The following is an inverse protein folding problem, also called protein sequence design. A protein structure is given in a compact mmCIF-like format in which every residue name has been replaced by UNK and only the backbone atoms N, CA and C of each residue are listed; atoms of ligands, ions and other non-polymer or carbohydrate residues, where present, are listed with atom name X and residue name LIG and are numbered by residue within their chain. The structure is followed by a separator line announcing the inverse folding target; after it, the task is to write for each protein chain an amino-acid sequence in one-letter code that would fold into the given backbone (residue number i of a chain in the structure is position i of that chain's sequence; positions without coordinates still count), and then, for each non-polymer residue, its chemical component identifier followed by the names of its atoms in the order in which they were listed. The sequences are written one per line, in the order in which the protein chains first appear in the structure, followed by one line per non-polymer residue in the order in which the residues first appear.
data_IF_961251103630
#
_entry.id   IF_961251103630
#
_cell.length_a   1.000
_cell.length_b   1.000
_cell.length_c   1.000
_cell.angle_alpha   90.00
_cell.angle_beta   90.00
_cell.angle_gamma   90.00
#
_symmetry.space_group_name_H-M   'P 1'
#
loop_
_entity.id
_entity.type
_entity.pdbx_description
1 polymer ?
#
# COMPACT_ATOMS: atom_id res chain seq x y z
N UNK A 1 -5.20 6.68 -10.01
CA UNK A 1 -3.69 7.26 -9.38
C UNK A 1 -4.01 7.23 -7.76
N UNK A 2 -3.32 6.51 -7.12
CA UNK A 2 -2.98 6.26 -5.86
C UNK A 2 -2.15 7.08 -5.00
N UNK A 3 -2.35 7.91 -4.47
CA UNK A 3 -1.05 8.87 -3.26
C UNK A 3 -0.89 8.03 -2.04
N UNK A 4 0.34 8.01 -1.68
CA UNK A 4 0.68 7.29 -0.39
C UNK A 4 1.51 8.61 0.72
N UNK A 5 1.10 9.25 1.54
CA UNK A 5 1.77 10.03 2.12
C UNK A 5 1.74 9.68 4.04
N UNK A 6 2.56 10.19 4.62
CA UNK A 6 2.74 10.21 5.78
C UNK A 6 1.54 10.94 6.42
N UNK A 7 1.58 12.24 6.40
CA UNK A 7 0.85 13.33 7.27
C UNK A 7 -0.21 14.18 6.38
N UNK A 8 -1.07 14.36 7.04
CA UNK A 8 -2.05 15.57 6.09
C UNK A 8 -1.43 16.96 5.59
N UNK A 9 -1.40 17.08 4.40
CA UNK A 9 -0.75 18.68 3.62
C UNK A 9 0.17 17.74 3.27
N UNK A 10 0.83 16.98 3.19
CA UNK A 10 2.04 16.32 2.31
C UNK A 10 1.59 16.29 0.64
N UNK A 11 0.33 15.95 0.99
CA UNK A 11 0.14 15.61 -0.90
C UNK A 11 -0.17 16.91 -1.55
N UNK A 12 -0.22 18.26 -0.66
CA UNK A 12 -0.27 19.29 -1.19
C UNK A 12 0.50 20.33 -1.74
N UNK A 13 1.22 20.12 -0.67
CA UNK A 13 3.23 20.47 -1.10
C UNK A 13 3.65 19.57 -1.52
N UNK A 14 3.82 18.55 -1.70
CA UNK A 14 4.24 17.82 -2.80
C UNK A 14 4.16 17.59 -3.99
N UNK A 15 2.78 17.22 -4.35
CA UNK A 15 2.06 16.88 -6.04
C UNK A 15 1.20 17.56 -5.98
N UNK A 16 0.65 18.93 -5.37
CA UNK A 16 -1.12 19.22 -5.37
C UNK A 16 -1.18 20.23 -7.05
N UNK A 17 0.19 20.54 -7.42
CA UNK A 17 -0.49 20.87 -8.72
C UNK A 17 -0.14 19.96 -9.70
N UNK A 18 0.32 18.43 -9.84
CA UNK A 18 0.18 17.41 -10.36
C UNK A 18 -1.34 16.85 -10.10
N UNK A 19 -2.01 16.66 -8.98
CA UNK A 19 -3.24 15.97 -8.39
C UNK A 19 -4.37 16.85 -9.20
N UNK A 20 -4.23 18.12 -8.70
CA UNK A 20 -5.44 18.94 -9.58
C UNK A 20 -4.99 18.95 -11.16
N UNK A 21 -3.94 18.76 -12.02
CA UNK A 21 -4.18 18.59 -13.25
C UNK A 21 -5.06 17.39 -13.81
N UNK A 22 -4.60 16.07 -13.03
CA UNK A 22 -5.10 14.97 -13.45
C UNK A 22 -6.57 14.83 -12.90
N UNK A 23 -6.83 15.51 -12.04
CA UNK A 23 -8.45 15.36 -11.76
C UNK A 23 -9.18 16.42 -12.07
N UNK A 24 -8.33 17.58 -12.93
CA UNK A 24 -9.23 18.60 -13.93
C UNK A 24 -9.29 17.68 -15.43
N UNK A 25 -8.58 16.44 -15.91
CA UNK A 25 -8.82 15.17 -17.00
C UNK A 25 -9.79 14.43 -16.54
N UNK A 26 -10.09 14.07 -15.45
CA UNK A 26 -11.26 13.57 -15.21
C UNK A 26 -10.60 12.22 -14.69
N UNK A 27 -9.17 12.11 -14.22
CA UNK A 27 -8.39 11.15 -13.42
C UNK A 27 -9.14 10.44 -12.00
N UNK A 28 -9.34 9.12 -11.85
CA UNK A 28 -9.28 9.09 -10.60
C UNK A 28 -8.31 9.14 -9.31
N UNK A 29 -8.74 9.98 -8.47
CA UNK A 29 -7.07 9.69 -7.88
C UNK A 29 -7.77 9.45 -5.85
N UNK A 30 -6.84 8.82 -5.40
CA UNK A 30 -7.26 8.84 -4.27
C UNK A 30 -6.04 8.79 -3.24
N UNK A 31 -6.01 9.07 -1.58
CA UNK A 31 -5.02 9.52 -1.07
C UNK A 31 -5.16 8.83 0.18
N UNK A 32 -4.11 8.23 0.76
CA UNK A 32 -3.53 7.30 1.88
C UNK A 32 -3.07 8.62 2.78
N UNK A 33 -3.62 9.01 4.14
CA UNK A 33 -2.51 9.73 5.02
C UNK A 33 -2.64 8.49 6.22
N UNK A 34 -1.12 7.91 5.95
CA UNK A 34 -0.79 6.94 7.31
C UNK A 34 -1.04 7.36 8.61
N UNK A 35 -0.88 8.98 9.19
CA UNK A 35 -1.28 9.12 10.35
C UNK A 35 -2.59 10.29 10.49
N UNK A 36 -2.73 11.09 11.06
CA UNK A 36 -3.93 12.00 11.05
C UNK A 36 -3.24 13.49 11.53
N UNK A 37 -2.23 13.56 11.29
CA UNK A 37 -1.65 14.78 11.95
C UNK A 37 -1.94 15.90 13.05
N UNK A 38 -2.03 14.64 13.73
CA UNK A 38 -2.92 15.26 15.16
C UNK A 38 -4.38 16.04 14.93
N UNK A 39 -5.26 15.97 14.06
CA UNK A 39 -6.63 16.11 14.52
C UNK A 39 -6.54 17.24 13.02
N UNK A 40 -5.88 17.18 11.75
CA UNK A 40 -5.85 17.67 10.84
C UNK A 40 -6.94 17.20 9.24
N UNK A 41 -7.85 16.36 9.89
CA UNK A 41 -8.95 15.53 8.96
C UNK A 41 -9.45 16.33 8.38
N UNK A 42 -10.24 18.03 9.25
CA UNK A 42 -10.97 18.71 8.59
C UNK A 42 -10.42 19.67 7.29
N UNK A 43 -8.84 19.71 7.43
CA UNK A 43 -7.87 20.69 6.82
C UNK A 43 -7.01 20.27 5.53
N UNK A 44 -7.14 18.86 5.38
CA UNK A 44 -6.66 18.13 4.49
C UNK A 44 -8.18 17.42 3.25
N UNK A 45 -8.95 17.48 4.31
CA UNK A 45 -10.41 17.01 3.65
C UNK A 45 -11.25 18.03 2.86
N UNK A 46 -10.63 19.61 2.98
CA UNK A 46 -10.84 20.66 2.34
C UNK A 46 -9.74 20.97 1.27
N UNK A 47 -8.48 20.65 1.54
CA UNK A 47 -7.82 20.49 0.37
C UNK A 47 -7.88 19.76 -0.44
N UNK A 48 -8.18 18.51 -0.43
CA UNK A 48 -8.35 17.63 -1.29
C UNK A 48 -9.92 17.79 -2.05
N UNK A 49 -10.73 18.95 -1.67
CA UNK A 49 -11.84 18.68 -2.31
C UNK A 49 -11.55 20.10 -3.24
N UNK A 50 -10.86 20.40 -2.86
CA UNK A 50 -9.85 21.69 -3.72
C UNK A 50 -9.23 20.95 -5.10
N UNK A 51 -8.63 20.07 -4.69
CA UNK A 51 -7.75 19.27 -5.62
C UNK A 51 -8.57 17.98 -6.21
N UNK A 52 -9.53 18.04 -5.89
CA UNK A 52 -10.53 17.20 -7.14
C UNK A 52 -10.16 15.61 -6.23
N UNK A 53 -9.26 15.03 -5.10
CA UNK A 53 -9.60 14.10 -4.38
C UNK A 53 -10.62 12.89 -4.38
N UNK A 54 -10.84 12.04 -4.33
CA UNK A 54 -12.13 11.52 -4.64
C UNK A 54 -12.95 10.68 -3.30
N UNK A 55 -11.22 10.32 -2.74
CA UNK A 55 -11.33 9.65 -1.54
C UNK A 55 -9.81 9.84 -0.79
N UNK A 56 -10.18 10.32 0.37
CA UNK A 56 -8.94 10.27 1.63
C UNK A 56 -9.13 8.85 2.52
N UNK A 57 -8.07 8.23 2.66
CA UNK A 57 -8.46 7.07 3.61
C UNK A 57 -7.13 7.58 4.86
N UNK A 58 -7.37 7.90 6.39
CA UNK A 58 -6.33 7.71 7.30
C UNK A 58 -6.22 6.05 7.76
N UNK A 59 -4.75 5.66 7.88
CA UNK A 59 -4.81 4.65 8.51
C UNK A 59 -4.50 4.64 9.92
N UNK A 60 -4.58 5.53 10.62
CA UNK A 60 -4.78 6.01 12.04
C UNK A 60 -3.23 5.30 13.04
N UNK A 61 -2.20 5.60 12.22
CA UNK A 61 -1.05 5.00 12.78
C UNK A 61 -0.28 6.55 13.65
N UNK A 62 0.80 6.26 14.64
CA UNK A 62 0.69 7.49 15.35
C UNK A 62 1.88 8.62 14.68
N UNK A 63 1.18 9.56 14.92
CA UNK A 63 1.99 10.78 14.40
C UNK A 63 3.60 11.04 14.78
N UNK A 64 4.58 11.03 14.18
CA UNK A 64 6.20 11.07 14.36
C UNK A 64 6.67 9.81 14.90
N UNK A 65 5.95 8.95 15.08
CA UNK A 65 6.10 7.53 15.53
C UNK A 65 6.01 6.63 14.55
N UNK A 66 5.95 6.65 13.19
CA UNK A 66 5.91 5.56 12.65
C UNK A 66 6.75 4.33 12.36
N UNK A 67 8.14 5.14 12.79
CA UNK A 67 9.30 3.79 13.35
C UNK A 67 8.60 2.93 14.48
N UNK A 68 8.09 2.57 15.47
CA UNK A 68 7.11 2.03 16.71
C UNK A 68 6.70 1.13 15.80
N UNK A 69 5.82 1.13 14.71
CA UNK A 69 4.43 0.16 13.92
C UNK A 69 5.40 -0.87 13.65
N UNK A 70 5.07 -1.74 13.95
CA UNK A 70 5.13 -3.81 14.13
C UNK A 70 5.57 -3.83 12.28
N UNK A 71 6.95 -3.88 12.34
CA UNK A 71 6.94 -4.30 10.45
C UNK A 71 5.86 -5.42 9.81
N UNK A 72 5.46 -4.71 8.74
CA UNK A 72 4.67 -5.76 7.68
C UNK A 72 3.10 -4.83 7.76
N UNK A 73 3.00 -4.11 8.99
CA UNK A 73 1.82 -3.57 9.16
C UNK A 73 1.02 -2.79 8.17
N UNK A 74 2.61 -1.18 7.88
CA UNK A 74 1.79 -0.41 6.72
C UNK A 74 1.91 -1.07 5.41
N UNK A 75 2.53 -1.90 5.39
CA UNK A 75 2.53 -2.66 3.64
C UNK A 75 1.27 -3.84 3.29
N UNK A 76 0.84 -4.15 4.59
CA UNK A 76 -0.17 -4.73 4.53
C UNK A 76 -1.45 -4.04 3.94
N UNK A 77 -1.68 -2.98 5.38
CA UNK A 77 -2.54 -2.04 4.75
C UNK A 77 -2.42 -1.24 3.24
N UNK A 78 -1.51 -0.71 2.75
CA UNK A 78 -1.69 -0.17 1.43
C UNK A 78 -1.76 -1.19 0.79
N UNK A 79 -0.86 -2.60 1.00
CA UNK A 79 -1.50 -3.54 -0.26
C UNK A 79 -2.89 -3.84 -0.50
N UNK A 80 -3.97 -4.10 0.46
CA UNK A 80 -5.08 -4.08 0.54
C UNK A 80 -5.76 -2.97 0.11
N UNK A 81 -5.47 -1.89 0.08
CA UNK A 81 -5.53 -0.32 -0.60
C UNK A 81 -5.59 -0.68 -1.60
N UNK A 82 -4.40 -1.29 -2.48
CA UNK A 82 -4.08 -1.23 -3.67
C UNK A 82 -4.78 -2.45 -4.21
N UNK A 83 -5.29 -3.45 -3.69
CA UNK A 83 -5.86 -4.31 -4.25
C UNK A 83 -7.54 -4.51 -4.42
N UNK A 84 -7.52 -3.12 -3.55
CA UNK A 84 -9.07 -2.63 -3.65
C UNK A 84 -9.62 -1.70 -5.15
N UNK A 85 -8.34 -0.23 -5.00
CA UNK A 85 -8.65 0.22 -5.81
C UNK A 85 -7.54 0.15 -7.13
N UNK A 86 -6.68 -0.89 -7.13
CA UNK A 86 -6.17 -1.20 -8.61
C UNK A 86 -5.37 0.06 -9.02
N UNK A 87 -4.92 0.74 -9.14
CA UNK A 87 -4.26 1.97 -9.27
C UNK A 87 -3.09 1.75 -10.22
N UNK A 88 -3.54 2.48 -11.25
CA UNK A 88 -2.10 2.83 -12.65
C UNK A 88 -0.93 3.72 -12.40
N UNK A 89 -0.94 3.92 -11.48
CA UNK A 89 0.17 4.93 -10.65
C UNK A 89 -0.22 4.90 -9.42
N UNK A 90 1.03 4.68 -8.39
CA UNK A 90 1.04 5.14 -7.20
C UNK A 90 2.28 5.87 -6.83
N UNK A 91 1.94 7.02 -6.11
CA UNK A 91 3.01 8.40 -6.06
C UNK A 91 3.02 8.13 -4.26
N UNK A 92 4.33 8.87 -3.96
CA UNK A 92 5.07 8.18 -2.05
C UNK A 92 6.22 8.91 -2.32
N UNK A 93 6.28 9.33 -1.28
CA UNK A 93 8.03 10.18 -0.59
C UNK A 93 9.14 9.42 -1.39
N UNK A 94 10.54 10.23 -1.33
CA UNK A 94 11.34 9.91 -1.84
C UNK A 94 12.25 9.66 -0.57
N UNK A 95 13.61 8.39 -1.38
CA UNK A 95 14.49 7.86 -0.27
C UNK A 95 14.54 8.80 0.95
N UNK A 96 14.77 9.83 0.82
CA UNK A 96 15.42 10.84 1.79
C UNK A 96 13.96 11.27 2.21
N UNK A 97 13.06 11.32 1.95
CA UNK A 97 11.74 11.54 2.72
C UNK A 97 11.14 13.01 3.03
N UNK A 98 12.05 13.60 1.60
CA UNK A 98 12.12 15.15 1.35
C UNK A 98 12.57 16.01 2.29
N UNK A 99 12.84 16.34 3.46
CA UNK A 99 13.06 16.36 4.66
C UNK A 99 13.98 16.12 5.67
N UNK A 100 14.07 14.52 5.26
CA UNK A 100 15.01 13.78 6.29
C UNK A 100 13.80 13.28 7.62
N UNK A 101 12.46 13.80 7.48
CA UNK A 101 11.51 13.36 8.39
C UNK A 101 11.60 11.58 8.91
N UNK A 102 11.49 11.06 9.58
CA UNK A 102 11.34 9.52 10.15
C UNK A 102 10.47 9.22 9.42
N UNK A 103 9.39 9.75 9.93
CA UNK A 103 7.67 9.03 8.89
C UNK A 103 7.75 8.75 7.34
N UNK A 104 8.21 10.05 6.17
CA UNK A 104 8.14 9.90 5.28
C UNK A 104 9.55 9.01 4.52
N UNK A 105 10.30 8.60 5.43
CA UNK A 105 11.39 7.78 4.72
C UNK A 105 10.75 6.13 5.26
N UNK A 106 10.18 5.96 6.17
CA UNK A 106 9.30 4.74 7.02
C UNK A 106 8.14 4.32 5.81
N UNK A 107 7.30 5.51 5.16
CA UNK A 107 5.98 5.24 4.36
C UNK A 107 6.56 4.64 2.85
N UNK A 108 7.78 5.84 2.53
CA UNK A 108 8.52 5.41 1.13
C UNK A 108 8.95 4.18 1.09
N UNK A 109 9.62 3.52 1.95
CA UNK A 109 9.90 1.81 2.10
C UNK A 109 8.63 1.30 2.34
N UNK A 110 7.73 1.61 2.84
CA UNK A 110 6.46 0.42 3.06
C UNK A 110 5.56 0.64 1.80
N UNK A 111 5.62 1.52 1.17
CA UNK A 111 4.60 2.03 -0.20
C UNK A 111 5.76 1.31 -0.93
N UNK A 112 6.75 1.42 -1.03
CA UNK A 112 7.92 0.67 -1.62
C UNK A 112 7.46 -0.95 -1.72
N UNK A 113 7.48 -1.58 -0.58
CA UNK A 113 7.44 -3.16 -0.23
C UNK A 113 6.10 -3.04 -0.67
N UNK A 114 5.23 -2.92 -0.34
CA UNK A 114 3.78 -3.13 -0.65
C UNK A 114 3.39 -2.89 -2.04
N UNK A 115 4.10 -2.17 -3.04
CA UNK A 115 3.65 -2.37 -4.15
C UNK A 115 4.41 -3.17 -4.79
N UNK A 116 5.45 -3.83 -4.55
CA UNK A 116 6.16 -4.66 -5.15
C UNK A 116 5.52 -6.28 -4.78
N UNK A 117 4.89 -6.11 -3.08
CA UNK A 117 3.85 -6.82 -3.19
C UNK A 117 2.80 -7.46 -3.92
N UNK A 118 1.95 -6.34 -4.48
CA UNK A 118 1.02 -6.09 -4.91
C UNK A 118 1.48 -6.50 -6.58
N UNK A 119 2.20 -6.06 -7.19
CA UNK A 119 2.67 -6.17 -8.70
C UNK A 119 3.01 -7.95 -8.79
N UNK A 120 3.55 -8.61 -8.00
CA UNK A 120 4.00 -10.20 -7.68
C UNK A 120 2.41 -10.30 -7.48
N UNK A 121 1.26 -10.46 -7.08
CA UNK A 121 0.26 -10.96 -6.98
C UNK A 121 -0.50 -10.85 -8.07
N UNK A 122 -0.15 -9.92 -9.03
CA UNK A 122 -1.06 -9.29 -10.34
C UNK A 122 -0.31 -10.46 -10.93
N UNK A 123 1.42 -10.76 -11.06
CA UNK A 123 2.20 -11.73 -12.37
C UNK A 123 1.70 -12.70 -12.30
N UNK A 124 1.33 -13.28 -10.17
CA UNK A 124 0.79 -14.84 -10.51
C UNK A 124 -0.83 -15.14 -10.89
N UNK A 125 -1.64 -13.56 -10.92
CA UNK A 125 -3.16 -14.12 -11.21
C UNK A 125 -2.85 -14.19 -12.91
N UNK A 126 -2.20 -13.46 -13.18
CA UNK A 126 -1.85 -13.11 -14.97
C UNK A 126 -1.14 -14.88 -15.54
N UNK A 127 -0.73 -15.03 -14.93
CA UNK A 127 0.52 -16.01 -15.16
C UNK A 127 0.03 -17.75 -14.41
N UNK A 128 -1.55 -17.18 -14.52
CA UNK A 128 -2.43 -18.37 -13.85
C UNK A 128 -1.87 -19.53 -12.61
N UNK A 129 -0.77 -18.92 -12.21
CA UNK A 129 -0.53 -19.87 -10.94
C UNK A 129 -1.06 -19.31 -9.76
N UNK A 130 -1.95 -18.24 -9.44
CA UNK A 130 -2.95 -17.91 -8.53
C UNK A 130 -4.38 -17.55 -9.54
N UNK A 131 -5.90 -17.78 -8.92
CA UNK A 131 -6.73 -17.28 -9.23
C UNK A 131 -7.20 -16.23 -8.15
N UNK A 132 -8.10 -15.73 -8.71
CA UNK A 132 -8.68 -14.71 -7.48
C UNK A 132 -10.04 -14.85 -7.46
N UNK A 133 -10.39 -15.08 -6.05
CA UNK A 133 -12.08 -15.49 -5.91
C UNK A 133 -12.72 -14.84 -4.65
N UNK A 134 -13.56 -13.82 -5.28
CA UNK A 134 -13.93 -12.58 -4.62
C UNK A 134 -12.65 -11.63 -3.82
N UNK A 135 -12.83 -11.63 -2.77
CA UNK A 135 -11.73 -10.41 -2.37
C UNK A 135 -10.44 -11.05 -1.83
N UNK A 136 -10.28 -13.00 -2.47
CA UNK A 136 -9.40 -13.46 -1.79
C UNK A 136 -8.80 -14.27 -2.84
N UNK A 137 -7.76 -14.93 -2.86
CA UNK A 137 -6.75 -15.70 -3.91
C UNK A 137 -6.61 -17.09 -3.46
N UNK A 138 -6.30 -18.06 -4.27
CA UNK A 138 -6.62 -19.46 -4.36
C UNK A 138 -5.68 -19.69 -5.32
N UNK A 139 -4.62 -20.48 -5.16
CA UNK A 139 -3.25 -21.23 -5.40
C UNK A 139 -4.05 -22.37 -6.45
N UNK A 140 -3.52 -22.45 -7.32
CA UNK A 140 -3.63 -23.78 -8.15
C UNK A 140 -2.84 -24.58 -8.20
N UNK A 141 -3.33 -25.60 -7.24
CA UNK A 141 -2.73 -27.37 -7.37
C UNK A 141 -1.30 -27.42 -8.16
N UNK A 142 -0.93 -27.41 -9.34
CA UNK A 142 -0.26 -27.62 -10.31
C UNK A 142 0.58 -26.45 -10.38
N UNK A 143 0.68 -25.17 -9.71
CA UNK A 143 1.64 -23.99 -9.47
C UNK A 143 2.17 -24.39 -8.09
N UNK A 144 1.59 -24.63 -6.69
CA UNK A 144 2.03 -25.22 -5.99
C UNK A 144 2.98 -26.54 -6.32
N UNK A 145 2.71 -27.29 -6.72
CA UNK A 145 3.85 -28.26 -7.33
C UNK A 145 5.54 -27.98 -8.00
N UNK A 146 5.12 -26.57 -8.74
CA UNK A 146 6.16 -26.30 -9.61
C UNK A 146 7.38 -25.31 -8.54
N UNK A 147 6.49 -24.67 -7.38
CA UNK A 147 7.47 -24.08 -6.39
C UNK A 147 8.54 -25.05 -6.16
N UNK A 148 7.63 -25.89 -5.63
CA UNK A 148 7.83 -26.65 -4.39
C UNK A 148 9.12 -27.89 -4.83
N UNK A 149 9.31 -27.77 -6.26
CA UNK A 149 10.57 -28.50 -6.96
C UNK A 149 12.15 -27.73 -6.48
N UNK A 150 12.09 -26.96 -5.60
CA UNK A 150 13.42 -26.31 -4.79
C UNK A 150 13.32 -26.77 -3.97
N UNK A 151 14.06 -27.87 -2.94
CA UNK A 151 13.89 -28.43 -1.85
C UNK A 151 12.66 -29.31 -1.29
N UNK A 152 13.15 -30.38 -1.48
CA UNK A 152 12.79 -31.75 -0.89
C UNK A 152 13.94 -31.86 0.28
N UNK A 153 14.40 -30.65 1.63
CA UNK A 153 14.92 -30.98 2.78
C UNK A 153 14.63 -30.32 3.64
N UNK A 154 14.15 -30.92 4.61
CA UNK A 154 13.47 -30.13 5.56
C UNK A 154 12.06 -29.58 5.79
N UNK A 155 11.30 -29.67 6.07
CA UNK A 155 9.60 -30.10 6.68
C UNK A 155 8.98 -31.18 6.72
N UNK A 156 9.15 -31.88 8.20
CA UNK A 156 8.39 -32.78 8.08
C UNK A 156 6.96 -32.34 8.90
N UNK A 157 6.31 -32.90 8.01
CA UNK A 157 4.20 -32.35 8.58
C UNK A 157 3.37 -33.50 9.21
N UNK A 158 3.40 -33.44 10.61
CA UNK A 158 2.49 -33.93 11.82
C UNK A 158 1.01 -33.04 12.01
N UNK A 159 0.12 -33.82 11.39
CA UNK A 159 -1.13 -32.89 12.54
C UNK A 159 -1.56 -31.66 11.11
N UNK A 160 -1.91 -31.43 10.15
CA UNK A 160 -2.58 -30.69 9.32
C UNK A 160 -3.13 -29.03 9.96
N UNK A 161 -2.43 -28.47 10.55
CA UNK A 161 -2.76 -27.18 10.75
C UNK A 161 -1.58 -26.12 10.69
N UNK A 162 -1.55 -25.34 9.43
CA UNK A 162 -0.63 -24.44 9.44
C UNK A 162 -0.55 -22.94 10.18
N UNK A 163 -0.46 -22.83 11.49
CA UNK A 163 -0.63 -21.76 12.38
C UNK A 163 1.04 -20.56 11.91
N UNK A 164 0.54 -20.31 11.25
CA UNK A 164 1.29 -18.72 10.72
C UNK A 164 1.20 -17.59 11.95
N UNK A 165 2.29 -18.24 12.89
CA UNK A 165 3.10 -16.76 13.84
C UNK A 165 4.16 -16.28 12.92
N UNK A 166 4.56 -14.71 13.06
CA UNK A 166 5.20 -14.05 11.93
C UNK A 166 6.28 -14.89 11.95
#
# INVERSE_FOLDING_TARGET
MLLVFAHPDDESFTVGGTVALYTGRGWHVELICVTNGVGRDVEVERAGKILGIGHIQFLNQPDGELKSVTPGTLEDLIVKKMEGFMPDIVITHDTTGMSNHPDHIKVCYATTFAFQKYTQSLEEIKTGVVSRKGRGYVWKEDAFKRKNKFRKSHLVFHGGELLISL
#
